data_IF_016004417098
#
_entry.id   IF_016004417098
#
_cell.length_a   1.000
_cell.length_b   1.000
_cell.length_c   1.000
_cell.angle_alpha   90.00
_cell.angle_beta   90.00
_cell.angle_gamma   90.00
#
_symmetry.space_group_name_H-M   'P 1'
#
loop_
_entity.id
_entity.type
_entity.pdbx_description
1 polymer ?
#
# COMPACT_ATOMS: atom_id res chain seq x y z
N UNK A 1 -21.76 -2.73 -7.04
CA UNK A 1 -21.99 -1.83 -7.35
C UNK A 1 -20.92 -0.98 -6.33
N UNK A 2 -19.99 -0.28 -6.88
CA UNK A 2 -19.04 0.20 -5.37
C UNK A 2 -19.74 1.55 -5.23
N UNK A 3 -20.34 2.31 -5.38
CA UNK A 3 -21.32 3.10 -4.89
C UNK A 3 -20.44 4.52 -5.52
N UNK A 4 -19.75 4.50 -6.17
CA UNK A 4 -18.78 5.38 -7.06
C UNK A 4 -18.72 5.34 -8.23
N UNK A 5 -18.08 6.55 -8.81
CA UNK A 5 -17.79 6.74 -10.47
C UNK A 5 -16.47 5.97 -10.85
N UNK A 6 -16.83 5.44 -11.85
CA UNK A 6 -15.00 4.82 -12.48
C UNK A 6 -14.40 5.64 -13.66
N UNK A 7 -13.57 6.15 -13.83
CA UNK A 7 -12.99 6.65 -14.59
C UNK A 7 -11.81 5.39 -15.50
N UNK A 8 -12.01 5.54 -16.17
CA UNK A 8 -10.47 3.95 -16.97
C UNK A 8 -9.84 5.24 -17.67
N UNK A 9 -8.37 4.78 -17.57
CA UNK A 9 -7.68 5.71 -18.40
C UNK A 9 -6.30 4.49 -19.25
N UNK A 10 -5.43 4.72 -20.28
CA UNK A 10 -4.76 3.70 -21.03
C UNK A 10 -3.92 3.79 -19.70
N UNK A 11 -2.69 2.80 -19.76
CA UNK A 11 -1.63 2.93 -18.46
C UNK A 11 -0.41 3.76 -19.19
N UNK A 12 -0.82 3.54 -20.43
CA UNK A 12 0.75 4.60 -21.26
C UNK A 12 0.08 6.14 -20.38
N UNK A 13 -0.94 6.69 -19.54
CA UNK A 13 -1.34 7.94 -18.94
C UNK A 13 -1.30 7.86 -17.51
N UNK A 14 -1.01 6.95 -17.12
CA UNK A 14 -0.96 6.63 -15.51
C UNK A 14 -0.32 7.07 -14.82
N UNK A 15 0.65 8.01 -15.21
CA UNK A 15 1.51 9.10 -14.11
C UNK A 15 0.60 10.26 -13.79
N UNK A 16 -0.44 10.43 -14.74
CA UNK A 16 -1.51 12.07 -14.89
C UNK A 16 -2.10 11.62 -12.87
N UNK A 17 -1.63 10.27 -12.51
CA UNK A 17 -2.60 9.82 -11.40
C UNK A 17 -2.04 10.08 -10.11
N UNK A 18 -0.39 10.64 -10.36
CA UNK A 18 0.58 10.31 -9.21
C UNK A 18 0.26 11.81 -8.30
N UNK A 19 -0.40 12.91 -9.51
CA UNK A 19 -0.88 14.19 -8.22
C UNK A 19 -2.06 14.20 -7.92
N UNK A 20 -2.99 12.78 -7.89
CA UNK A 20 -3.91 12.81 -6.81
C UNK A 20 -3.99 12.63 -5.39
N UNK A 21 -4.37 13.67 -4.63
CA UNK A 21 -4.20 13.53 -3.27
C UNK A 21 -4.25 11.81 -2.55
N UNK A 22 -4.90 11.04 -2.80
CA UNK A 22 -4.06 9.63 -2.80
C UNK A 22 -3.82 9.10 -4.01
N UNK A 23 -3.12 8.02 -4.07
CA UNK A 23 -2.89 7.22 -5.13
C UNK A 23 -2.64 5.86 -4.75
N UNK A 24 -3.54 5.06 -5.27
CA UNK A 24 -3.85 3.31 -4.74
C UNK A 24 -3.03 2.54 -5.94
N UNK A 25 -1.82 1.99 -5.12
CA UNK A 25 -1.12 0.69 -6.29
C UNK A 25 -1.12 -0.42 -6.32
N UNK A 26 -1.85 -0.93 -7.00
CA UNK A 26 -2.41 -2.23 -6.97
C UNK A 26 -1.94 -3.39 -7.73
N UNK A 27 -0.52 -2.90 -8.27
CA UNK A 27 0.06 -3.81 -9.08
C UNK A 27 1.00 -4.51 -8.84
N UNK A 28 1.50 -5.62 -9.48
CA UNK A 28 2.47 -6.42 -9.23
C UNK A 28 3.73 -5.84 -9.38
N UNK A 29 4.81 -6.18 -8.69
CA UNK A 29 6.44 -5.81 -8.30
C UNK A 29 6.66 -5.29 -9.64
N UNK A 30 7.26 -4.31 -9.79
CA UNK A 30 7.84 -4.25 -11.00
C UNK A 30 7.40 -3.03 -11.80
N UNK A 31 6.15 -3.14 -12.07
CA UNK A 31 4.50 -2.47 -12.75
C UNK A 31 4.94 -0.81 -12.71
N UNK A 32 5.23 -0.21 -12.15
CA UNK A 32 5.28 0.96 -11.55
C UNK A 32 6.60 1.44 -11.50
N UNK A 33 7.64 1.14 -11.57
CA UNK A 33 8.70 1.81 -11.29
C UNK A 33 9.12 2.49 -12.58
N UNK A 34 8.59 2.23 -14.09
CA UNK A 34 9.07 3.57 -14.75
C UNK A 34 8.55 4.79 -14.33
N UNK A 35 7.73 5.12 -13.33
CA UNK A 35 7.62 6.19 -13.11
C UNK A 35 7.54 6.91 -11.94
N UNK A 36 8.73 6.43 -10.95
CA UNK A 36 9.09 6.97 -10.05
C UNK A 36 10.02 8.05 -10.50
N UNK A 37 10.47 8.79 -11.72
CA UNK A 37 11.20 9.92 -11.79
C UNK A 37 10.01 10.74 -12.06
N UNK A 38 8.58 10.72 -11.54
CA UNK A 38 7.76 11.40 -12.75
C UNK A 38 6.69 11.55 -10.80
N UNK A 39 6.93 11.52 -10.21
CA UNK A 39 6.60 11.50 -8.34
C UNK A 39 6.97 13.17 -8.07
N UNK A 40 5.53 13.60 -7.93
CA UNK A 40 5.72 15.18 -7.72
C UNK A 40 6.25 15.31 -6.53
N UNK A 41 7.04 16.92 -6.73
CA UNK A 41 7.94 17.12 -5.60
C UNK A 41 7.31 17.60 -4.44
N UNK A 42 6.05 17.11 -4.47
CA UNK A 42 5.15 17.39 -2.89
C UNK A 42 3.95 16.55 -3.33
N UNK A 43 3.62 15.15 -2.80
CA UNK A 43 2.97 13.91 -3.16
C UNK A 43 2.39 13.98 -2.41
N UNK A 44 0.65 13.53 -2.51
CA UNK A 44 0.07 13.22 -2.00
C UNK A 44 -0.12 11.84 -0.62
N UNK A 45 -0.85 11.24 -0.66
CA UNK A 45 -0.72 9.46 0.54
C UNK A 45 -0.57 8.76 -0.49
N UNK A 46 0.45 7.89 -0.63
CA UNK A 46 0.68 6.68 -1.73
C UNK A 46 0.11 5.44 -0.71
N UNK A 47 -0.83 4.54 -1.31
CA UNK A 47 -1.05 3.54 -0.32
C UNK A 47 -0.35 2.34 -1.46
N UNK A 48 0.46 1.74 -1.40
CA UNK A 48 1.10 0.45 -1.98
C UNK A 48 0.65 -0.47 -1.64
N UNK A 49 0.00 -1.85 -1.86
CA UNK A 49 -0.74 -3.12 -1.80
C UNK A 49 0.58 -4.16 -1.63
N UNK A 50 1.84 -3.88 -2.18
CA UNK A 50 3.12 -4.48 -2.44
C UNK A 50 3.87 -4.56 -0.38
N UNK A 51 3.70 -5.56 -0.05
CA UNK A 51 4.79 -5.94 1.02
C UNK A 51 5.50 -6.48 1.34
N UNK A 52 6.14 -7.41 -0.29
CA UNK A 52 7.58 -7.31 -0.61
C UNK A 52 7.35 -7.84 -1.81
N UNK A 53 8.60 -7.17 -2.75
CA UNK A 53 9.80 -6.39 -2.01
C UNK A 53 9.26 -4.89 -1.21
N UNK A 54 10.09 -4.68 -0.33
CA UNK A 54 9.91 -3.22 0.29
C UNK A 54 11.03 -2.34 1.14
N UNK A 55 11.00 -1.23 0.79
CA UNK A 55 10.01 -0.30 0.16
C UNK A 55 10.36 -0.81 -1.71
N UNK A 56 9.09 -0.19 -2.15
CA UNK A 56 8.78 -0.61 -3.70
C UNK A 56 9.87 0.36 -4.17
N UNK A 57 10.10 0.78 -5.47
CA UNK A 57 10.93 2.30 -5.62
C UNK A 57 9.61 3.25 -6.27
N UNK A 58 8.64 3.13 -5.86
CA UNK A 58 7.77 3.77 -5.88
C UNK A 58 7.39 4.35 -4.55
N UNK A 59 7.31 3.72 -3.79
CA UNK A 59 7.24 3.94 -2.30
C UNK A 59 8.71 4.90 -2.24
N UNK A 60 9.40 4.33 -2.05
CA UNK A 60 10.82 4.82 -2.00
C UNK A 60 10.85 6.22 -2.69
N UNK A 61 10.82 6.71 -3.79
CA UNK A 61 10.37 7.96 -4.36
C UNK A 61 9.45 8.81 -3.64
N UNK A 62 8.50 8.42 -3.06
CA UNK A 62 7.62 8.81 -2.40
C UNK A 62 7.81 9.32 -1.40
N UNK A 63 8.16 8.77 -0.37
CA UNK A 63 9.10 8.94 0.51
C UNK A 63 10.29 9.82 0.73
N UNK A 64 10.95 10.38 -0.48
CA UNK A 64 11.90 10.81 -0.52
C UNK A 64 11.64 12.20 -0.60
N UNK A 65 10.21 12.53 -1.08
CA UNK A 65 9.33 13.83 -1.40
C UNK A 65 8.66 14.19 0.02
N UNK A 66 8.95 13.50 0.59
CA UNK A 66 8.14 13.90 2.22
C UNK A 66 6.75 12.76 1.76
N UNK A 67 6.06 12.79 1.06
CA UNK A 67 4.94 11.94 0.76
C UNK A 67 5.18 10.73 1.84
N UNK A 68 3.20 10.49 2.43
CA UNK A 68 2.61 9.75 3.50
C UNK A 68 2.75 8.15 2.53
N UNK A 69 3.00 7.30 3.08
CA UNK A 69 3.23 5.81 2.60
C UNK A 69 2.46 4.92 3.61
N UNK A 70 1.31 4.17 2.90
CA UNK A 70 1.35 3.12 3.97
C UNK A 70 0.90 1.91 3.07
N UNK A 71 1.77 0.92 3.64
CA UNK A 71 2.43 -0.35 2.97
C UNK A 71 1.17 -1.49 3.14
N UNK A 72 1.42 -2.48 2.53
CA UNK A 72 0.86 -3.98 1.66
C UNK A 72 0.80 -4.57 3.38
N UNK A 73 1.59 -4.45 4.54
CA UNK A 73 1.54 -5.09 6.03
C UNK A 73 0.60 -4.64 6.43
N UNK A 74 0.39 -3.15 6.66
CA UNK A 74 -0.95 -2.49 6.96
C UNK A 74 -2.15 -2.87 6.80
N UNK A 75 -2.39 -3.03 5.42
CA UNK A 75 -3.34 -3.44 4.81
C UNK A 75 -3.56 -5.23 5.15
N UNK A 76 -2.47 -6.02 5.32
CA UNK A 76 -2.53 -7.59 5.47
C UNK A 76 -2.98 -7.52 6.98
N UNK A 77 -2.62 -7.01 7.76
CA UNK A 77 -2.63 -6.89 9.27
C UNK A 77 -3.99 -6.57 9.42
N UNK A 78 -4.69 -5.65 8.87
CA UNK A 78 -5.95 -5.34 8.83
C UNK A 78 -7.11 -5.86 8.61
N UNK A 79 -6.97 -6.95 7.20
CA UNK A 79 -7.95 -7.89 7.12
C UNK A 79 -7.74 -8.92 7.67
N UNK A 80 -6.36 -9.21 8.67
CA UNK A 80 -6.67 -10.42 9.15
C UNK A 80 -7.22 -10.12 11.05
N UNK A 81 -7.14 -9.03 11.55
CA UNK A 81 -7.90 -8.78 12.22
C UNK A 81 -9.36 -9.55 12.87
N UNK A 82 -10.37 -9.32 12.02
CA UNK A 82 -11.92 -10.12 11.55
C UNK A 82 -11.89 -11.57 11.76
N UNK A 83 -10.66 -11.63 10.87
CA UNK A 83 -10.23 -13.23 10.62
C UNK A 83 -9.86 -13.84 12.16
N UNK A 84 -9.03 -13.36 12.76
CA UNK A 84 -8.66 -13.77 14.25
C UNK A 84 -9.91 -13.56 15.29
N UNK A 85 -10.67 -12.73 15.04
CA UNK A 85 -11.58 -12.56 15.89
C UNK A 85 -12.68 -13.50 16.14
N UNK A 86 -12.83 -13.82 14.65
CA UNK A 86 -13.84 -14.74 14.55
C UNK A 86 -13.63 -16.40 14.39
N UNK A 87 -11.94 -16.23 14.73
CA UNK A 87 -11.31 -17.90 14.60
C UNK A 87 -11.30 -17.99 16.36
N UNK A 88 -10.66 -16.94 16.67
CA UNK A 88 -10.28 -17.69 18.32
C UNK A 88 -11.27 -16.81 18.99
N UNK A 89 -12.37 -15.94 18.51
CA UNK A 89 -13.43 -15.31 20.11
C UNK A 89 -12.80 -14.02 20.58
N UNK A 90 -11.43 -14.14 20.67
CA UNK A 90 -10.54 -13.00 20.93
C UNK A 90 -11.30 -11.41 20.41
N UNK A 91 -12.10 -10.67 21.14
CA UNK A 91 -11.96 -9.31 20.90
C UNK A 91 -12.01 -8.28 21.93
N UNK A 92 -11.29 -7.09 21.22
CA UNK A 92 -10.81 -6.75 19.90
C UNK A 92 -9.23 -7.88 19.73
N UNK A 93 -9.11 -8.16 18.43
CA UNK A 93 -7.92 -8.99 18.06
C UNK A 93 -6.55 -8.10 18.53
N UNK A 94 -5.93 -8.82 18.72
CA UNK A 94 -4.19 -8.21 18.93
C UNK A 94 -3.86 -7.44 18.46
N UNK A 95 -4.04 -6.03 17.68
CA UNK A 95 -3.65 -5.71 16.57
C UNK A 95 -2.05 -5.25 16.74
N UNK A 96 -1.48 -5.16 17.83
CA UNK A 96 0.11 -4.47 18.01
C UNK A 96 0.69 -6.26 18.13
N UNK A 97 0.68 -7.18 18.43
CA UNK A 97 1.36 -8.52 18.36
C UNK A 97 0.88 -9.22 16.74
N UNK A 98 -0.34 -8.76 16.06
CA UNK A 98 -0.05 -9.07 14.65
C UNK A 98 0.62 -8.92 13.95
N UNK A 99 1.03 -7.23 14.11
CA UNK A 99 1.98 -6.70 13.45
C UNK A 99 3.10 -6.87 13.24
N UNK A 100 3.69 -6.97 14.92
CA UNK A 100 5.07 -7.18 15.14
C UNK A 100 5.33 -8.92 14.90
N UNK A 101 4.09 -9.64 15.09
CA UNK A 101 4.28 -11.08 14.28
C UNK A 101 4.64 -11.20 12.51
N UNK A 102 4.16 -10.11 12.03
CA UNK A 102 4.03 -10.02 10.63
C UNK A 102 5.39 -9.02 9.83
N UNK A 103 5.69 -8.42 10.61
CA UNK A 103 7.49 -7.53 10.69
C UNK A 103 8.39 -8.86 10.91
N UNK A 104 8.46 -9.71 12.00
CA UNK A 104 9.00 -10.60 11.49
C UNK A 104 9.15 -11.82 11.02
N UNK A 105 7.95 -12.39 10.50
CA UNK A 105 7.63 -13.48 9.51
C UNK A 105 8.42 -12.69 7.98
N UNK A 106 8.51 -11.20 7.68
CA UNK A 106 8.53 -10.38 6.08
C UNK A 106 10.59 -10.37 6.90
N UNK A 107 11.39 -10.26 7.87
CA UNK A 107 12.38 -10.29 8.44
C UNK A 107 13.38 -11.61 8.58
N UNK A 108 12.49 -13.02 8.18
CA UNK A 108 13.03 -13.57 8.06
C UNK A 108 12.68 -14.40 7.06
N UNK A 109 12.80 -14.09 6.15
CA UNK A 109 13.46 -14.76 4.61
C UNK A 109 14.77 -14.07 4.25
#
# INVERSE_FOLDING_TARGET
RLGVDVITADWADAVAALSAPLVIATTPAGATDAFTGSVPEVPGILFDVLYEPWPTRLAAAWSAHGGAVVGGLDLLVHQALLQVEQMTGRVPAPLAAMRQAGEAALGSR
#
